data_IF_129377816494
#
_entry.id   IF_129377816494
#
_cell.length_a   1.000
_cell.length_b   1.000
_cell.length_c   1.000
_cell.angle_alpha   90.00
_cell.angle_beta   90.00
_cell.angle_gamma   90.00
#
_symmetry.space_group_name_H-M   'P 1'
#
loop_
_entity.id
_entity.type
_entity.pdbx_description
1 polymer ?
#
# COMPACT_ATOMS: atom_id res chain seq x y z
N UNK A 1 30.31 -55.11 -50.11
CA UNK A 1 29.70 -53.78 -50.78
C UNK A 1 28.66 -53.12 -49.86
N UNK A 2 28.71 -51.76 -49.95
CA UNK A 2 28.06 -50.95 -49.03
C UNK A 2 26.91 -51.22 -47.79
N UNK A 3 27.05 -51.03 -46.70
CA UNK A 3 25.71 -51.25 -45.48
C UNK A 3 25.43 -49.43 -45.54
N UNK A 4 24.76 -49.03 -46.12
CA UNK A 4 24.60 -47.17 -45.63
C UNK A 4 23.51 -47.26 -44.71
N UNK A 5 24.14 -46.72 -43.36
CA UNK A 5 23.05 -46.36 -42.37
C UNK A 5 22.56 -45.16 -42.70
N UNK A 6 21.61 -44.90 -42.64
CA UNK A 6 20.50 -43.42 -42.80
C UNK A 6 20.47 -42.72 -41.24
N UNK A 7 21.20 -42.20 -40.62
CA UNK A 7 20.49 -41.11 -39.66
C UNK A 7 19.88 -40.54 -39.79
N UNK A 8 18.31 -40.61 -38.80
CA UNK A 8 17.52 -39.67 -39.03
C UNK A 8 17.57 -38.61 -38.03
N UNK A 9 17.79 -37.25 -38.51
CA UNK A 9 17.51 -36.09 -37.56
C UNK A 9 16.14 -35.96 -37.00
N UNK A 10 15.97 -36.19 -35.78
CA UNK A 10 15.09 -35.72 -34.97
C UNK A 10 15.27 -34.05 -34.66
N UNK A 11 14.31 -33.53 -35.66
CA UNK A 11 13.84 -31.84 -35.29
C UNK A 11 13.18 -31.90 -34.00
N UNK A 12 14.02 -31.04 -32.70
CA UNK A 12 13.16 -31.20 -31.30
C UNK A 12 12.26 -29.75 -32.08
N UNK A 13 11.28 -29.58 -32.40
CA UNK A 13 10.62 -28.59 -32.06
C UNK A 13 10.41 -27.40 -30.91
N UNK A 14 10.76 -26.85 -30.02
CA UNK A 14 10.98 -26.22 -28.71
C UNK A 14 9.45 -25.35 -28.88
N UNK A 15 8.32 -25.53 -28.73
CA UNK A 15 7.30 -24.75 -28.69
C UNK A 15 7.31 -23.60 -27.27
N UNK A 16 8.49 -22.57 -27.42
CA UNK A 16 8.19 -21.71 -26.66
C UNK A 16 6.49 -20.96 -26.50
N UNK A 17 6.54 -22.00 -25.36
CA UNK A 17 4.78 -21.19 -24.48
C UNK A 17 5.69 -19.95 -24.26
N UNK A 18 5.47 -18.44 -24.53
CA UNK A 18 5.52 -17.62 -23.82
C UNK A 18 4.06 -17.43 -22.74
N UNK A 19 4.71 -17.88 -21.40
CA UNK A 19 4.08 -17.16 -20.52
C UNK A 19 4.04 -16.38 -20.28
N UNK A 20 3.20 -14.96 -21.13
CA UNK A 20 2.91 -13.55 -19.91
C UNK A 20 3.33 -13.62 -18.85
N UNK A 21 4.15 -13.59 -18.21
CA UNK A 21 4.41 -13.11 -17.15
C UNK A 21 3.54 -12.21 -16.77
N UNK A 22 2.56 -12.65 -14.78
CA UNK A 22 2.08 -11.28 -14.28
C UNK A 22 2.85 -10.53 -14.50
N UNK A 23 3.23 -9.00 -14.33
CA UNK A 23 4.40 -7.82 -13.88
C UNK A 23 4.38 -8.58 -12.33
N UNK A 24 5.54 -8.73 -12.19
CA UNK A 24 5.76 -9.36 -10.16
C UNK A 24 5.55 -8.05 -9.71
N UNK A 25 4.63 -7.88 -8.56
CA UNK A 25 4.55 -7.38 -7.84
C UNK A 25 5.93 -6.12 -7.78
N UNK A 26 6.10 -5.16 -7.07
CA UNK A 26 7.19 -4.37 -7.65
C UNK A 26 7.90 -4.85 -6.18
N UNK A 27 7.37 -4.48 -4.80
CA UNK A 27 8.25 -5.30 -3.48
C UNK A 27 8.44 -6.43 -3.61
N UNK A 28 9.31 -7.17 -2.75
CA UNK A 28 9.84 -8.26 -2.62
C UNK A 28 10.21 -8.63 -1.43
N UNK A 29 10.49 -9.88 -1.03
CA UNK A 29 10.80 -10.39 0.23
C UNK A 29 12.28 -9.93 0.56
N UNK A 30 12.38 -8.99 1.82
CA UNK A 30 13.41 -9.09 2.28
C UNK A 30 13.52 -7.45 1.68
N UNK A 31 12.61 -6.47 1.60
CA UNK A 31 12.88 -4.91 1.04
C UNK A 31 12.68 -4.32 2.59
N UNK A 32 14.16 -3.46 2.23
CA UNK A 32 14.26 -2.16 2.91
C UNK A 32 13.09 -1.52 1.93
N UNK A 33 12.39 -0.60 2.29
CA UNK A 33 11.53 0.03 1.76
C UNK A 33 11.47 1.62 2.86
N UNK A 34 11.95 2.84 1.87
CA UNK A 34 12.14 3.97 2.05
C UNK A 34 10.74 5.02 1.35
N UNK A 35 10.22 5.71 1.75
CA UNK A 35 9.33 6.44 1.44
C UNK A 35 9.51 7.66 1.51
N UNK A 36 9.71 8.55 0.31
CA UNK A 36 10.39 9.92 0.05
C UNK A 36 9.23 10.74 -0.15
N UNK A 37 8.86 12.16 0.40
CA UNK A 37 8.40 12.97 -0.03
C UNK A 37 8.11 14.25 0.17
N UNK A 38 7.06 15.01 0.56
CA UNK A 38 6.76 16.03 1.01
C UNK A 38 5.67 15.99 1.89
N UNK A 39 4.93 17.51 2.49
CA UNK A 39 3.95 17.27 3.70
C UNK A 39 3.06 15.94 3.45
N UNK A 40 2.90 15.63 2.14
CA UNK A 40 1.62 14.35 1.70
C UNK A 40 1.92 13.27 2.57
N UNK A 41 3.45 12.48 1.98
CA UNK A 41 4.36 12.03 3.01
C UNK A 41 4.47 11.96 4.06
N UNK A 42 4.72 12.72 4.71
CA UNK A 42 4.93 13.35 6.24
C UNK A 42 3.94 13.32 7.58
N UNK A 43 2.72 13.22 6.75
CA UNK A 43 0.96 12.61 7.21
C UNK A 43 1.26 11.60 7.76
N UNK A 44 1.82 10.68 7.43
CA UNK A 44 1.81 9.08 7.59
C UNK A 44 0.84 8.03 7.59
N UNK A 45 0.03 8.86 6.31
CA UNK A 45 -1.36 8.17 6.31
C UNK A 45 -1.24 7.09 5.02
N UNK A 46 -1.24 7.40 3.73
CA UNK A 46 -0.59 6.69 2.43
C UNK A 46 0.21 5.62 2.98
N UNK A 47 1.63 5.99 3.58
CA UNK A 47 2.37 5.35 3.68
C UNK A 47 2.67 3.96 4.63
N UNK A 48 1.86 4.30 5.65
CA UNK A 48 1.22 3.21 6.47
C UNK A 48 0.28 2.65 6.13
N UNK A 49 -0.85 3.00 5.17
CA UNK A 49 -1.61 1.87 4.75
C UNK A 49 -1.25 1.36 3.51
N UNK A 50 -0.03 1.46 2.50
CA UNK A 50 0.57 0.52 2.18
C UNK A 50 1.77 -0.35 2.59
N UNK A 51 2.04 -0.11 3.93
CA UNK A 51 3.20 -0.85 4.60
C UNK A 51 1.94 -1.91 5.30
N UNK A 52 1.00 -1.53 5.77
CA UNK A 52 -0.85 -2.54 6.06
C UNK A 52 -0.48 -3.37 5.21
N UNK A 53 -1.49 -2.53 3.34
CA UNK A 53 -1.46 -3.67 2.97
C UNK A 53 -0.67 -4.51 2.53
N UNK A 54 0.31 -4.23 2.37
CA UNK A 54 1.69 -5.35 2.00
C UNK A 54 1.93 -6.12 3.17
N UNK A 55 2.46 -5.90 4.35
CA UNK A 55 2.27 -6.57 5.21
C UNK A 55 1.43 -7.97 5.71
N UNK A 56 -0.13 -7.37 5.51
CA UNK A 56 -0.98 -8.42 5.61
C UNK A 56 -0.96 -9.32 4.69
N UNK A 57 -0.81 -8.50 2.94
CA UNK A 57 -0.73 -9.32 2.14
C UNK A 57 0.59 -10.70 1.84
N UNK A 58 1.35 -10.30 2.78
CA UNK A 58 2.82 -11.10 2.98
C UNK A 58 2.87 -11.24 4.12
N UNK A 59 2.44 -11.86 5.31
CA UNK A 59 3.05 -11.64 6.47
C UNK A 59 4.30 -12.56 6.75
N UNK A 60 4.45 -13.47 5.68
CA UNK A 60 5.68 -13.63 5.72
C UNK A 60 7.17 -13.41 5.27
N UNK A 61 7.00 -12.08 4.49
CA UNK A 61 7.85 -11.55 4.22
C UNK A 61 8.83 -10.52 4.81
N UNK A 62 9.86 -10.25 5.52
CA UNK A 62 10.88 -9.57 5.84
C UNK A 62 11.22 -8.02 5.39
N UNK A 63 9.88 -7.62 5.63
CA UNK A 63 9.91 -6.38 4.62
C UNK A 63 10.67 -4.79 6.13
N UNK A 64 10.85 -4.06 6.04
CA UNK A 64 10.71 -2.65 6.57
C UNK A 64 10.66 -1.68 5.66
N UNK A 65 9.40 -0.64 6.61
CA UNK A 65 9.36 0.77 5.91
C UNK A 65 9.87 1.87 6.34
N UNK A 66 10.38 3.12 6.15
CA UNK A 66 11.03 3.96 6.42
C UNK A 66 9.92 5.74 5.92
N UNK A 67 9.23 5.96 6.69
CA UNK A 67 8.42 7.37 5.98
C UNK A 67 10.04 8.14 6.22
N UNK A 68 10.17 9.01 5.11
CA UNK A 68 11.02 10.56 5.14
C UNK A 68 10.34 11.40 4.34
N UNK A 69 9.41 11.71 5.01
CA UNK A 69 8.62 13.09 4.39
C UNK A 69 8.49 14.56 4.82
N UNK A 70 9.48 15.34 4.32
CA UNK A 70 9.29 16.79 4.99
C UNK A 70 8.23 17.55 4.32
N UNK A 71 7.32 18.15 5.13
CA UNK A 71 6.76 19.57 4.57
C UNK A 71 7.24 20.54 4.23
N UNK A 72 6.49 20.84 2.86
CA UNK A 72 6.89 21.96 2.20
C UNK A 72 8.06 21.63 1.06
N UNK A 73 8.37 20.40 1.66
CA UNK A 73 10.05 20.20 0.51
C UNK A 73 9.15 20.20 -0.97
N UNK A 74 10.68 20.04 -1.76
CA UNK A 74 10.20 20.19 -3.11
C UNK A 74 10.95 19.13 -3.97
N UNK A 75 11.04 18.58 -4.72
CA UNK A 75 12.00 17.82 -5.56
C UNK A 75 13.64 17.79 -5.34
N UNK A 76 14.02 19.64 -5.87
CA UNK A 76 15.66 19.73 -4.78
C UNK A 76 16.02 19.57 -3.59
N UNK A 77 15.04 19.51 -2.89
CA UNK A 77 15.68 19.48 -1.10
C UNK A 77 15.77 17.91 -1.04
N UNK A 78 14.54 17.24 -1.57
CA UNK A 78 14.90 15.94 -1.65
C UNK A 78 15.92 15.26 -1.99
N UNK A 79 16.26 15.33 -2.99
CA UNK A 79 17.44 15.53 -3.73
C UNK A 79 18.95 15.91 -2.90
N UNK A 80 19.02 16.91 -2.28
CA UNK A 80 19.83 17.21 -1.71
C UNK A 80 20.18 16.33 -0.17
N UNK A 81 18.96 16.32 -0.02
CA UNK A 81 18.57 15.28 1.48
C UNK A 81 18.41 13.91 1.30
N UNK A 82 19.05 13.42 0.16
CA UNK A 82 18.72 11.94 -0.05
C UNK A 82 19.87 11.11 0.35
N UNK A 83 21.39 11.40 0.64
CA UNK A 83 22.16 10.70 1.59
C UNK A 83 21.89 10.87 2.97
N UNK A 84 21.02 11.56 3.64
CA UNK A 84 20.59 11.91 4.79
C UNK A 84 19.75 10.56 5.29
N UNK A 85 18.49 11.37 3.99
CA UNK A 85 17.53 10.55 4.33
C UNK A 85 16.84 9.04 4.00
N UNK A 86 17.93 8.93 2.62
CA UNK A 86 17.32 7.66 1.88
C UNK A 86 18.57 7.05 2.04
N UNK A 87 20.19 7.31 1.52
CA UNK A 87 20.60 6.09 1.37
C UNK A 87 21.04 5.21 2.92
N UNK A 88 21.06 6.21 3.76
CA UNK A 88 21.54 6.05 5.02
C UNK A 88 20.58 4.76 5.68
N UNK A 89 19.31 4.07 5.53
CA UNK A 89 18.53 3.56 5.64
C UNK A 89 18.83 2.16 4.46
N UNK A 90 19.79 2.54 3.90
CA UNK A 90 20.54 1.16 2.70
C UNK A 90 18.76 0.50 2.08
N UNK A 91 18.52 1.32 1.46
CA UNK A 91 17.14 1.12 1.11
C UNK A 91 17.17 0.12 -0.08
N UNK A 92 16.22 -1.62 -0.68
CA UNK A 92 16.69 -2.17 -2.00
C UNK A 92 14.84 -1.94 -2.60
N UNK A 93 14.70 -0.85 -2.22
CA UNK A 93 13.07 -0.44 -2.76
C UNK A 93 12.70 1.14 -2.11
N UNK A 94 12.12 2.20 -3.01
CA UNK A 94 12.13 3.59 -2.57
C UNK A 94 11.10 4.07 -3.51
N UNK A 95 10.05 4.58 -3.07
CA UNK A 95 8.78 5.30 -3.61
C UNK A 95 9.01 6.75 -3.37
N UNK A 96 8.95 7.57 -4.33
CA UNK A 96 9.43 9.29 -4.55
C UNK A 96 8.03 9.41 -5.00
N UNK A 97 7.86 10.48 -4.23
CA UNK A 97 6.27 11.38 -4.46
C UNK A 97 6.33 12.83 -3.90
N UNK A 98 6.35 13.39 -5.34
CA UNK A 98 6.92 15.09 -5.48
C UNK A 98 6.10 15.63 -6.64
N UNK A 99 5.73 16.84 -6.56
CA UNK A 99 5.33 17.49 -7.39
C UNK A 99 4.24 18.39 -6.80
N UNK A 100 3.59 18.35 -6.07
CA UNK A 100 2.56 19.29 -5.24
C UNK A 100 3.14 20.71 -4.97
N UNK A 101 3.96 20.58 -4.16
CA UNK A 101 5.06 22.24 -4.00
C UNK A 101 5.57 22.57 -5.02
N UNK A 102 6.19 21.62 -5.88
CA UNK A 102 7.04 22.13 -6.58
C UNK A 102 6.77 23.37 -7.98
N UNK A 103 5.30 22.57 -8.50
CA UNK A 103 4.54 23.53 -9.38
C UNK A 103 3.87 24.90 -8.45
N UNK A 104 4.07 24.98 -7.42
CA UNK A 104 4.13 26.85 -6.61
C UNK A 104 2.43 26.70 -6.27
N UNK A 105 1.58 25.98 -6.58
CA UNK A 105 0.18 26.40 -7.12
C UNK A 105 -0.15 27.36 -7.86
N UNK A 106 0.70 27.22 -9.26
CA UNK A 106 0.56 28.38 -9.74
C UNK A 106 0.09 27.52 -11.37
N UNK A 107 -0.26 28.25 -12.16
CA UNK A 107 -0.13 27.89 -13.34
C UNK A 107 1.21 27.34 -13.95
N UNK A 108 1.11 26.11 -14.96
CA UNK A 108 2.40 26.00 -15.37
C UNK A 108 3.38 26.64 -15.89
N UNK A 109 4.71 26.85 -15.45
CA UNK A 109 5.52 27.27 -16.43
C UNK A 109 6.90 26.82 -16.17
N UNK A 110 7.65 26.57 -17.04
CA UNK A 110 8.79 25.75 -17.73
C UNK A 110 9.84 26.07 -16.56
N UNK A 111 10.64 27.29 -16.08
CA UNK A 111 11.28 27.09 -15.09
C UNK A 111 10.90 26.30 -14.02
N UNK A 112 9.95 26.54 -13.22
CA UNK A 112 9.53 25.42 -12.44
C UNK A 112 9.71 23.70 -12.90
N UNK A 113 9.14 23.46 -13.81
CA UNK A 113 9.52 22.17 -14.30
C UNK A 113 10.50 22.14 -14.33
N UNK A 114 11.41 22.34 -14.88
CA UNK A 114 12.81 22.29 -15.67
C UNK A 114 13.56 21.66 -13.82
N UNK A 115 13.30 22.75 -13.29
CA UNK A 115 13.65 22.45 -11.04
C UNK A 115 13.19 21.10 -10.81
N UNK A 116 12.15 20.94 -11.42
CA UNK A 116 11.44 19.80 -10.66
C UNK A 116 11.95 18.63 -11.46
N UNK A 117 12.37 18.62 -12.79
CA UNK A 117 12.77 17.57 -13.23
C UNK A 117 14.67 17.38 -13.12
N UNK A 118 15.34 18.45 -13.25
CA UNK A 118 16.46 18.01 -12.24
C UNK A 118 16.52 17.48 -10.51
N UNK A 119 15.28 18.41 -10.28
CA UNK A 119 15.61 17.22 -8.59
C UNK A 119 15.05 15.80 -8.66
N UNK A 120 14.27 15.20 -9.31
CA UNK A 120 13.91 14.11 -9.61
C UNK A 120 15.08 13.16 -10.22
N UNK A 121 15.73 14.20 -11.57
CA UNK A 121 17.04 13.36 -12.07
C UNK A 121 18.06 13.08 -11.21
N UNK A 122 18.25 13.86 -10.54
CA UNK A 122 19.65 13.72 -9.24
C UNK A 122 19.05 12.91 -8.16
N UNK A 123 18.12 12.50 -8.11
CA UNK A 123 17.83 11.62 -7.04
C UNK A 123 17.36 10.10 -7.53
N UNK A 124 17.14 9.87 -8.68
CA UNK A 124 17.24 8.66 -9.63
C UNK A 124 18.92 8.66 -9.66
N UNK A 125 19.92 9.17 -10.29
CA UNK A 125 21.15 8.99 -10.48
C UNK A 125 21.95 8.54 -9.04
N UNK A 126 21.31 9.25 -7.85
CA UNK A 126 21.83 8.59 -6.46
C UNK A 126 21.06 7.63 -6.17
N UNK A 127 19.94 7.07 -6.54
CA UNK A 127 19.30 5.49 -6.10
C UNK A 127 19.89 4.86 -7.35
N UNK A 128 19.99 5.01 -8.53
CA UNK A 128 21.01 4.12 -9.58
C UNK A 128 22.54 4.00 -8.84
N UNK A 129 23.24 4.35 -8.46
CA UNK A 129 24.47 4.46 -7.97
C UNK A 129 24.05 3.63 -6.38
N UNK A 130 23.36 3.69 -5.67
CA UNK A 130 22.98 3.08 -4.82
C UNK A 130 22.42 1.63 -5.26
N UNK A 131 22.15 1.02 -6.24
CA UNK A 131 21.50 -0.25 -6.79
C UNK A 131 20.10 -0.22 -6.10
N UNK A 132 19.31 0.75 -6.24
CA UNK A 132 17.72 0.82 -5.18
C UNK A 132 16.98 1.12 -6.69
N UNK A 133 15.71 -0.20 -6.32
CA UNK A 133 14.88 0.21 -7.16
C UNK A 133 13.66 1.06 -6.87
N UNK A 134 13.02 2.20 -7.93
CA UNK A 134 12.34 3.14 -7.37
C UNK A 134 11.30 3.03 -8.39
N UNK A 135 9.76 3.38 -7.11
CA UNK A 135 8.92 3.64 -7.88
C UNK A 135 8.60 5.55 -8.22
N UNK A 136 8.14 5.92 -8.79
CA UNK A 136 8.17 7.12 -9.60
C UNK A 136 6.52 7.59 -9.09
N UNK A 137 6.15 8.13 -8.26
CA UNK A 137 4.43 8.62 -7.98
C UNK A 137 4.21 9.55 -8.27
N UNK A 138 3.63 9.39 -9.34
CA UNK A 138 2.85 11.03 -9.46
C UNK A 138 2.19 11.38 -8.30
N UNK A 139 2.18 13.13 -8.13
CA UNK A 139 1.42 13.57 -7.06
C UNK A 139 -0.41 13.55 -7.45
N UNK A 140 -0.57 13.48 -6.40
CA UNK A 140 -2.61 13.28 -6.32
C UNK A 140 -3.19 14.50 -6.97
N UNK A 141 -4.77 14.79 -7.64
CA UNK A 141 -4.98 16.00 -7.83
C UNK A 141 -4.97 16.50 -6.62
N UNK A 142 -5.62 18.36 -6.71
CA UNK A 142 -6.17 18.84 -5.53
C UNK A 142 -7.60 18.84 -5.66
N UNK A 143 -8.52 18.57 -4.08
CA UNK A 143 -9.71 18.27 -4.15
C UNK A 143 -10.28 19.52 -3.47
N UNK A 144 -10.85 20.56 -4.22
CA UNK A 144 -11.43 21.92 -3.86
C UNK A 144 -13.22 21.73 -4.71
N UNK A 145 -14.30 22.36 -3.32
CA UNK A 145 -15.42 22.91 -3.77
C UNK A 145 -15.35 24.24 -5.21
N UNK A 146 -13.85 24.84 -5.32
CA UNK A 146 -14.28 26.18 -5.87
C UNK A 146 -13.68 25.71 -7.48
N UNK A 147 -13.18 24.17 -7.48
CA UNK A 147 -13.24 23.77 -9.04
C UNK A 147 -14.70 23.80 -9.68
N UNK A 148 -14.92 23.94 -11.31
CA UNK A 148 -15.77 23.77 -12.02
C UNK A 148 -16.53 21.68 -11.94
N UNK A 149 -17.05 21.86 -12.77
CA UNK A 149 -18.41 20.46 -13.57
C UNK A 149 -16.88 19.55 -13.26
N UNK A 150 -15.48 19.81 -13.83
CA UNK A 150 -14.35 18.91 -13.75
C UNK A 150 -13.75 19.04 -12.80
N UNK A 151 -12.74 17.78 -12.38
CA UNK A 151 -11.57 17.80 -11.24
C UNK A 151 -10.14 18.34 -12.34
N UNK A 152 -10.43 18.11 -13.50
CA UNK A 152 -8.92 18.19 -14.36
C UNK A 152 -9.25 20.09 -14.87
N UNK A 153 -8.76 21.28 -13.77
CA UNK A 153 -8.83 21.95 -13.59
C UNK A 153 -8.05 23.39 -12.79
N UNK A 154 -7.40 24.34 -13.34
CA UNK A 154 -6.76 24.79 -12.28
C UNK A 154 -5.24 24.17 -11.96
N UNK A 155 -4.85 24.03 -10.96
CA UNK A 155 -3.44 23.63 -10.74
C UNK A 155 -3.44 22.38 -11.05
N UNK A 156 -4.27 21.34 -10.87
CA UNK A 156 -4.87 20.15 -11.62
C UNK A 156 -4.20 20.01 -12.95
N UNK A 157 -4.14 20.64 -13.97
CA UNK A 157 -3.45 20.72 -14.98
C UNK A 157 -2.21 21.04 -15.00
N UNK A 158 -0.96 22.07 -14.13
CA UNK A 158 0.19 21.93 -14.04
C UNK A 158 0.49 20.14 -13.72
N UNK A 159 -0.08 19.58 -12.69
CA UNK A 159 0.24 18.80 -11.52
C UNK A 159 0.17 17.07 -13.02
N UNK A 160 -0.96 17.57 -13.85
CA UNK A 160 -0.66 16.38 -14.52
C UNK A 160 0.44 16.57 -15.83
N UNK A 161 1.02 17.83 -16.16
CA UNK A 161 2.21 18.27 -16.85
C UNK A 161 3.38 17.63 -16.41
N UNK A 162 3.44 17.74 -14.69
CA UNK A 162 4.12 17.49 -14.05
C UNK A 162 4.32 15.61 -13.58
N UNK A 163 3.62 15.45 -13.78
CA UNK A 163 2.96 13.71 -13.66
C UNK A 163 3.43 13.06 -15.33
N UNK A 164 3.44 13.92 -16.59
CA UNK A 164 3.94 13.77 -17.37
C UNK A 164 5.52 13.46 -17.40
N UNK A 165 6.00 14.35 -17.07
CA UNK A 165 7.88 14.64 -16.63
C UNK A 165 8.36 13.39 -16.06
N UNK A 166 7.35 13.12 -15.01
CA UNK A 166 8.08 11.84 -14.02
C UNK A 166 8.07 10.96 -14.99
N UNK A 167 7.17 10.48 -15.79
CA UNK A 167 7.02 9.54 -16.22
C UNK A 167 8.13 9.70 -17.44
N UNK A 168 8.63 10.14 -18.14
CA UNK A 168 10.07 10.69 -18.35
C UNK A 168 11.03 10.32 -17.64
N UNK A 169 11.34 11.25 -16.61
CA UNK A 169 12.14 9.96 -15.26
C UNK A 169 12.20 8.33 -15.53
N UNK A 170 10.77 8.06 -14.78
CA UNK A 170 10.95 6.73 -14.55
C UNK A 170 11.39 5.85 -15.89
N UNK A 171 11.01 6.25 -17.07
CA UNK A 171 11.61 5.56 -18.39
C UNK A 171 13.16 5.31 -18.42
N UNK A 172 13.55 6.83 -18.39
CA UNK A 172 15.17 7.10 -18.40
C UNK A 172 15.83 6.09 -17.83
N UNK A 173 15.20 6.50 -16.14
CA UNK A 173 16.10 5.49 -15.27
C UNK A 173 15.75 3.99 -14.87
N UNK A 174 14.86 3.57 -15.62
CA UNK A 174 14.72 2.01 -15.21
C UNK A 174 13.95 1.78 -13.97
N UNK A 175 13.33 3.07 -13.68
CA UNK A 175 11.98 3.08 -12.57
C UNK A 175 11.13 2.52 -13.00
N UNK A 176 9.84 2.50 -12.20
CA UNK A 176 8.65 1.83 -12.22
C UNK A 176 7.49 3.18 -12.23
N UNK A 177 7.15 3.44 -13.32
CA UNK A 177 6.13 4.64 -13.48
C UNK A 177 4.85 4.16 -12.17
N UNK A 178 4.36 5.43 -11.61
CA UNK A 178 3.49 4.74 -10.98
C UNK A 178 2.14 5.99 -11.08
N UNK A 179 1.75 5.57 -11.85
CA UNK A 179 0.38 6.74 -11.68
C UNK A 179 -0.88 7.10 -10.33
N UNK A 180 -0.98 7.66 -9.46
CA UNK A 180 -1.57 7.68 -9.15
C UNK A 180 -3.09 8.70 -8.94
N UNK A 181 -2.24 9.84 -10.27
CA UNK A 181 -3.39 11.28 -10.56
C UNK A 181 -4.43 10.43 -11.03
N UNK A 182 -4.43 9.68 -12.38
CA UNK A 182 -5.49 9.72 -13.03
C UNK A 182 -6.81 8.81 -12.35
N UNK A 183 -6.21 7.84 -11.45
CA UNK A 183 -7.31 7.09 -11.10
C UNK A 183 -7.94 8.35 -10.05
N UNK A 184 -7.11 8.89 -9.47
CA UNK A 184 -7.87 9.63 -8.67
C UNK A 184 -9.02 10.95 -9.01
N UNK A 185 -8.27 11.62 -10.11
CA UNK A 185 -8.76 11.91 -10.52
C UNK A 185 -10.43 11.78 -11.70
N UNK A 186 -9.97 10.60 -11.77
CA UNK A 186 -11.53 9.65 -11.71
C UNK A 186 -12.41 9.86 -11.02
N UNK A 187 -12.27 9.21 -9.87
CA UNK A 187 -12.77 9.49 -8.75
C UNK A 187 -13.80 10.43 -8.29
N UNK A 188 -13.15 11.85 -8.54
CA UNK A 188 -12.83 13.02 -8.29
C UNK A 188 -14.30 13.63 -9.29
N UNK A 189 -14.19 13.07 -11.01
CA UNK A 189 -14.73 13.21 -11.87
C UNK A 189 -16.18 12.92 -11.57
N UNK A 190 -16.06 11.27 -11.14
CA UNK A 190 -17.61 11.13 -10.82
C UNK A 190 -18.29 11.06 -9.78
N UNK A 191 -17.54 11.66 -8.68
CA UNK A 191 -17.93 12.60 -7.67
C UNK A 191 -18.89 13.60 -7.71
N UNK A 192 -17.93 14.62 -8.67
CA UNK A 192 -18.50 16.05 -9.09
C UNK A 192 -19.65 15.87 -9.85
N UNK A 193 -20.06 14.59 -10.56
CA UNK A 193 -21.41 14.33 -11.53
C UNK A 193 -22.33 13.89 -10.36
N UNK A 194 -22.51 13.55 -9.86
CA UNK A 194 -23.29 12.48 -8.96
C UNK A 194 -23.54 13.69 -7.58
N UNK A 195 -23.03 14.95 -7.44
CA UNK A 195 -23.62 15.97 -6.53
C UNK A 195 -23.40 17.21 -7.18
N UNK A 196 -25.10 17.98 -6.88
CA UNK A 196 -25.47 19.00 -7.54
C UNK A 196 -24.81 20.14 -7.50
N UNK A 197 -24.18 20.36 -5.47
CA UNK A 197 -23.08 21.11 -5.30
C UNK A 197 -22.10 19.97 -4.40
N UNK A 198 -20.72 20.30 -5.33
CA UNK A 198 -19.32 19.27 -4.77
C UNK A 198 -19.18 19.14 -3.28
N UNK A 199 -19.15 18.72 -2.63
CA UNK A 199 -18.28 18.67 -1.64
C UNK A 199 -17.08 17.54 -1.73
N UNK A 200 -16.09 18.44 -1.44
CA UNK A 200 -14.57 17.50 -1.47
C UNK A 200 -14.83 15.87 -0.70
N UNK A 201 -14.19 15.02 -1.11
CA UNK A 201 -14.36 13.75 -0.80
C UNK A 201 -13.29 12.94 -0.47
N UNK A 202 -11.94 13.96 -0.52
CA UNK A 202 -10.59 13.44 0.00
C UNK A 202 -10.67 13.81 0.96
N UNK A 203 -11.70 14.37 2.05
CA UNK A 203 -11.04 15.07 2.91
C UNK A 203 -9.96 15.75 3.55
N UNK A 204 -9.96 16.64 4.35
CA UNK A 204 -8.95 17.81 4.90
C UNK A 204 -9.03 19.15 3.98
N UNK A 205 -7.72 19.27 4.15
CA UNK A 205 -7.85 20.59 2.77
C UNK A 205 -7.90 20.70 1.22
N UNK A 206 -7.74 21.15 0.62
CA UNK A 206 -7.36 21.14 -0.93
C UNK A 206 -6.03 20.52 -1.73
N UNK A 207 -5.15 20.50 -0.78
CA UNK A 207 -3.69 19.85 -0.94
C UNK A 207 -3.55 18.50 -0.34
N UNK A 208 -3.87 18.60 1.06
CA UNK A 208 -3.17 17.72 2.23
C UNK A 208 -4.60 16.67 1.99
N UNK A 209 -5.06 15.66 1.53
CA UNK A 209 -5.91 14.71 1.66
C UNK A 209 -5.95 14.13 3.15
N UNK A 210 -7.21 13.86 3.79
CA UNK A 210 -7.09 13.21 4.92
C UNK A 210 -7.47 11.53 4.42
N UNK A 211 -7.57 10.66 5.46
CA UNK A 211 -7.46 9.17 5.04
C UNK A 211 -8.58 8.77 4.19
N UNK A 212 -9.68 9.40 4.07
CA UNK A 212 -10.51 8.92 2.63
C UNK A 212 -9.73 8.70 1.21
N UNK A 213 -9.10 10.34 1.17
CA UNK A 213 -8.08 10.71 -0.10
C UNK A 213 -6.82 9.60 -0.20
N UNK A 214 -6.44 9.26 1.37
CA UNK A 214 -4.67 9.00 1.64
C UNK A 214 -5.04 7.43 1.17
N UNK A 215 -6.30 6.74 1.35
CA UNK A 215 -6.57 5.33 0.95
C UNK A 215 -6.74 5.49 0.14
N UNK A 216 -7.13 6.45 -0.97
CA UNK A 216 -7.40 6.16 -2.49
C UNK A 216 -6.07 6.60 -2.94
N UNK A 217 -5.29 7.20 -2.83
CA UNK A 217 -3.49 7.49 -2.70
C UNK A 217 -3.21 5.78 -2.84
N UNK A 218 -3.05 5.51 -1.86
CA UNK A 218 -2.26 4.00 -1.16
C UNK A 218 -2.84 2.94 -2.10
N UNK A 219 -4.26 3.00 -2.51
CA UNK A 219 -5.20 2.11 -3.72
C UNK A 219 -4.15 2.15 -4.90
N UNK A 220 -4.19 3.39 -5.63
CA UNK A 220 -3.58 3.64 -7.06
C UNK A 220 -2.05 2.95 -7.00
N UNK A 221 -1.83 3.74 -5.99
CA UNK A 221 0.10 3.25 -5.98
C UNK A 221 -0.04 1.64 -6.05
N UNK A 222 -0.65 1.17 -5.02
CA UNK A 222 -0.31 -0.33 -4.96
C UNK A 222 -0.93 -1.21 -6.04
N UNK A 223 -2.14 -0.92 -6.87
CA UNK A 223 -2.35 -0.87 -8.28
C UNK A 223 -1.30 -0.70 -9.65
N UNK A 224 -0.82 0.30 -9.63
CA UNK A 224 0.54 0.67 -10.40
C UNK A 224 1.70 -0.18 -10.02
N UNK A 225 1.57 -0.58 -8.63
CA UNK A 225 3.37 -1.67 -8.26
C UNK A 225 2.76 -3.06 -8.79
N UNK A 226 1.51 -3.58 -9.10
CA UNK A 226 0.87 -4.36 -9.65
C UNK A 226 0.87 -5.33 -8.50
N UNK A 227 0.29 -4.87 -7.24
CA UNK A 227 -0.50 -5.19 -6.03
C UNK A 227 -1.42 -6.24 -6.14
N UNK A 228 -1.05 -7.97 -5.62
CA UNK A 228 -2.49 -8.75 -6.13
C UNK A 228 -3.65 -8.66 -5.00
N UNK A 229 -4.61 -8.37 -6.05
CA UNK A 229 -5.68 -7.96 -5.42
C UNK A 229 -6.41 -9.56 -4.41
N UNK A 230 -5.90 -10.45 -4.69
CA UNK A 230 -6.53 -12.22 -4.51
C UNK A 230 -5.60 -11.97 -2.87
N UNK A 231 -6.50 -11.45 -1.97
CA UNK A 231 -6.72 -12.29 -0.74
C UNK A 231 -6.56 -13.80 -0.34
N UNK A 232 -7.36 -14.34 -0.17
CA UNK A 232 -6.96 -16.15 -0.55
C UNK A 232 -8.88 -16.56 -1.21
N UNK A 233 -9.37 -17.26 -1.64
CA UNK A 233 -10.46 -17.99 -1.86
C UNK A 233 -10.50 -19.67 -1.26
N UNK A 234 -11.89 -19.66 -0.68
CA UNK A 234 -11.85 -20.92 -0.44
C UNK A 234 -13.41 -21.42 -1.27
N UNK A 235 -13.68 -22.84 -1.94
CA UNK A 235 -14.59 -23.12 -2.54
C UNK A 235 -14.38 -24.08 -1.98
N UNK A 236 -16.06 -24.79 -1.82
CA UNK A 236 -16.05 -26.21 -0.69
C UNK A 236 -17.68 -26.40 -1.92
N UNK A 237 -17.48 -27.69 -2.63
CA UNK A 237 -18.58 -28.70 -2.81
C UNK A 237 -19.27 -29.25 -1.96
N UNK A 238 -20.39 -29.38 -0.94
CA UNK A 238 -20.76 -30.28 -0.33
C UNK A 238 -21.37 -31.69 -0.99
N UNK A 239 -21.77 -31.75 -2.05
CA UNK A 239 -22.35 -32.45 -2.46
C UNK A 239 -20.80 -33.81 -2.81
N UNK A 240 -19.86 -33.41 -3.29
CA UNK A 240 -19.08 -34.32 -3.63
C UNK A 240 -17.52 -34.50 -2.29
N UNK A 241 -18.07 -33.14 -1.32
CA UNK A 241 -16.86 -32.88 -0.53
C UNK A 241 -15.33 -32.35 -1.22
N UNK A 242 -15.62 -31.86 -2.38
CA UNK A 242 -14.51 -31.42 -2.85
C UNK A 242 -13.76 -29.38 -2.55
N UNK A 243 -12.78 -29.94 -2.14
CA UNK A 243 -12.36 -28.15 -1.62
C UNK A 243 -11.27 -27.51 -2.58
N UNK A 244 -11.49 -26.46 -3.36
CA UNK A 244 -10.58 -25.73 -3.90
C UNK A 244 -10.33 -24.53 -3.39
N UNK A 245 -8.85 -24.12 -3.25
CA UNK A 245 -8.46 -23.45 -1.75
C UNK A 245 -6.70 -22.93 -2.72
N UNK A 246 -7.34 -20.97 -3.05
CA UNK A 246 -6.49 -20.38 -3.30
C UNK A 246 -5.43 -18.97 -1.88
N UNK A 247 -4.13 -19.37 -1.75
CA UNK A 247 -3.69 -18.80 -0.62
C UNK A 247 -3.95 -18.79 0.68
N UNK A 248 -4.80 -20.43 0.77
CA UNK A 248 -5.54 -21.04 2.15
C UNK A 248 -5.73 -22.52 2.24
N UNK A 249 -5.53 -22.51 3.52
CA UNK A 249 -5.66 -24.18 3.99
C UNK A 249 -7.15 -25.05 4.66
N UNK A 250 -7.38 -25.79 4.05
CA UNK A 250 -9.05 -25.75 5.27
C UNK A 250 -9.23 -27.30 5.36
N UNK A 251 -8.90 -26.99 6.83
CA UNK A 251 -8.68 -28.22 7.59
C UNK A 251 -10.48 -29.24 8.27
N UNK A 252 -10.24 -29.88 8.74
CA UNK A 252 -11.50 -30.03 9.89
C UNK A 252 -12.84 -29.95 9.38
N UNK A 253 -13.22 -29.87 7.63
CA UNK A 253 -14.13 -30.04 7.22
C UNK A 253 -16.00 -30.86 7.51
N UNK A 254 -16.66 -30.36 8.23
CA UNK A 254 -17.62 -31.15 8.92
C UNK A 254 -19.10 -31.12 8.16
N UNK A 255 -19.60 -31.60 8.40
CA UNK A 255 -21.49 -31.35 7.99
C UNK A 255 -21.94 -30.94 9.33
N UNK A 256 -22.91 -30.42 9.59
CA UNK A 256 -23.64 -30.62 10.61
C UNK A 256 -25.22 -29.94 10.37
N UNK A 257 -26.05 -30.09 11.15
CA UNK A 257 -27.45 -30.23 11.10
C UNK A 257 -27.96 -28.66 10.26
N UNK A 258 -27.81 -28.91 8.51
CA UNK A 258 -28.05 -27.86 7.91
C UNK A 258 -26.93 -27.23 7.56
N UNK A 259 -25.95 -27.41 7.91
CA UNK A 259 -24.78 -26.20 7.55
C UNK A 259 -23.82 -27.06 7.18
N UNK A 260 -22.25 -26.45 7.46
CA UNK A 260 -21.04 -27.35 7.36
C UNK A 260 -20.19 -26.00 8.11
N UNK A 261 -18.74 -26.76 8.62
CA UNK A 261 -17.82 -25.62 9.76
C UNK A 261 -16.49 -27.00 9.06
N UNK A 262 -16.02 -25.84 8.97
CA UNK A 262 -14.13 -26.23 8.80
C UNK A 262 -12.92 -25.15 9.38
N UNK A 263 -11.85 -25.48 9.43
CA UNK A 263 -10.93 -24.76 9.92
C UNK A 263 -10.57 -23.86 8.19
N UNK A 264 -10.37 -22.67 8.31
CA UNK A 264 -8.93 -21.58 7.28
C UNK A 264 -8.16 -20.79 7.78
N UNK A 265 -7.10 -21.41 7.18
CA UNK A 265 -5.96 -20.85 7.32
C UNK A 265 -5.45 -19.48 6.47
N UNK A 266 -5.31 -18.49 6.33
CA UNK A 266 -4.95 -17.82 4.72
C UNK A 266 -3.42 -17.16 4.90
N UNK A 267 -2.89 -17.09 4.22
CA UNK A 267 -1.67 -16.40 4.00
C UNK A 267 -1.47 -15.51 3.82
N UNK A 268 -2.47 -14.63 3.65
CA UNK A 268 -2.65 -13.30 4.29
C UNK A 268 -3.78 -12.80 4.56
N UNK A 269 -4.35 -11.48 4.82
CA UNK A 269 -5.05 -10.92 5.66
C UNK A 269 -5.94 -9.72 4.62
N UNK A 270 -7.16 -9.57 4.63
CA UNK A 270 -7.38 -8.27 3.90
C UNK A 270 -7.24 -7.22 4.93
N UNK A 271 -7.11 -6.21 4.48
CA UNK A 271 -6.62 -5.12 4.90
C UNK A 271 -7.73 -3.78 4.17
N UNK A 272 -8.39 -2.54 5.39
CA UNK A 272 -8.90 -1.60 4.54
C UNK A 272 -8.88 -0.53 6.23
N UNK A 273 -8.11 0.68 5.71
CA UNK A 273 -8.03 1.64 6.73
C UNK A 273 -9.89 2.07 7.09
N UNK A 274 -10.47 1.52 8.34
CA UNK A 274 -12.13 1.54 8.53
C UNK A 274 -12.34 3.09 8.86
N UNK A 275 -11.50 4.26 9.22
CA UNK A 275 -11.52 5.63 9.11
C UNK A 275 -11.38 6.16 8.07
N UNK A 276 -11.22 5.55 6.59
CA UNK A 276 -11.42 6.12 5.09
C UNK A 276 -12.40 5.27 4.43
N UNK A 277 -13.50 5.14 5.32
CA UNK A 277 -15.14 4.31 4.66
C UNK A 277 -15.52 5.24 3.87
N UNK A 278 -15.44 6.57 4.45
CA UNK A 278 -16.28 7.43 3.44
C UNK A 278 -15.85 7.86 2.13
N UNK A 279 -14.93 6.97 1.26
CA UNK A 279 -14.34 7.21 -0.18
C UNK A 279 -15.08 5.77 -0.79
N UNK A 280 -15.07 4.73 -0.13
CA UNK A 280 -15.95 3.30 -0.78
C UNK A 280 -17.29 3.72 -1.63
N UNK A 281 -18.13 5.01 -1.40
CA UNK A 281 -19.15 4.93 -2.53
C UNK A 281 -18.75 5.45 -3.94
N UNK A 282 -16.96 5.97 -3.83
CA UNK A 282 -16.51 6.36 -5.51
C UNK A 282 -15.79 5.60 -5.59
N UNK A 283 -14.79 4.99 -4.83
CA UNK A 283 -13.97 4.02 -5.45
C UNK A 283 -14.15 2.71 -4.65
N UNK A 284 -14.46 1.32 -5.23
CA UNK A 284 -14.33 0.31 -5.06
C UNK A 284 -13.50 -0.76 -4.68
N UNK A 285 -12.20 0.07 -3.34
CA UNK A 285 -11.55 -0.52 -3.19
C UNK A 285 -11.58 -1.76 -2.41
N UNK A 286 -12.25 -2.29 -2.08
CA UNK A 286 -12.57 -3.43 -0.99
C UNK A 286 -12.43 -4.34 -2.32
N UNK A 287 -12.87 -4.36 -3.47
CA UNK A 287 -12.81 -5.61 -4.27
C UNK A 287 -11.77 -5.87 -5.48
N UNK A 288 -11.32 -3.98 -5.54
CA UNK A 288 -9.91 -4.14 -6.35
C UNK A 288 -8.73 -4.65 -5.42
N UNK A 289 -8.53 -5.02 -3.97
CA UNK A 289 -7.88 -5.11 -3.39
C UNK A 289 -7.79 -6.00 -1.85
N UNK A 290 -8.96 -6.47 -2.01
CA UNK A 290 -9.35 -6.82 -1.21
C UNK A 290 -10.22 -8.46 -1.39
N UNK A 291 -9.82 -9.31 -2.26
CA UNK A 291 -10.85 -10.26 -2.94
C UNK A 291 -10.37 -11.90 -1.60
N UNK A 292 -11.16 -11.91 -0.71
CA UNK A 292 -10.98 -12.36 0.51
C UNK A 292 -12.26 -13.36 0.08
N UNK A 293 -12.46 -14.35 -0.70
CA UNK A 293 -13.36 -15.47 -0.88
C UNK A 293 -14.07 -16.20 -0.36
N UNK A 294 -15.40 -16.66 -0.75
CA UNK A 294 -15.73 -17.83 -0.13
C UNK A 294 -17.45 -18.10 -0.67
N UNK A 295 -17.14 -19.84 -1.34
CA UNK A 295 -17.88 -20.09 -1.96
C UNK A 295 -18.24 -22.05 -1.66
N UNK A 296 -19.83 -21.64 -1.37
CA UNK A 296 -20.11 -23.19 -1.00
C UNK A 296 -21.34 -23.27 -1.85
N UNK A 297 -21.22 -25.08 -2.43
CA UNK A 297 -22.62 -25.46 -3.16
C UNK A 297 -23.16 -26.31 -2.71
N UNK A 298 -24.34 -27.08 -2.50
CA UNK A 298 -25.12 -27.87 -2.12
C UNK A 298 -25.94 -27.62 -0.34
N UNK A 299 -25.79 -26.06 -0.41
CA UNK A 299 -26.55 -25.81 0.89
C UNK A 299 -27.77 -25.79 0.58
N UNK A 300 -29.06 -26.22 1.76
CA UNK A 300 -30.52 -26.10 1.16
C UNK A 300 -31.20 -24.73 0.98
N UNK A 301 -32.39 -24.56 0.54
CA UNK A 301 -32.73 -22.60 0.14
C UNK A 301 -32.99 -22.55 1.59
N UNK A 302 -32.39 -21.38 1.79
CA UNK A 302 -32.49 -20.70 3.15
C UNK A 302 -31.48 -19.63 3.42
N UNK A 303 -31.42 -18.71 4.44
CA UNK A 303 -30.43 -17.62 4.60
C UNK A 303 -29.48 -18.55 5.51
N UNK A 304 -28.21 -18.04 5.89
CA UNK A 304 -27.00 -18.69 6.61
C UNK A 304 -26.45 -17.63 7.33
N UNK A 305 -25.91 -18.10 8.94
CA UNK A 305 -25.14 -17.06 9.45
C UNK A 305 -23.82 -17.56 9.03
N UNK A 306 -22.86 -16.48 8.67
CA UNK A 306 -21.60 -16.86 8.63
C UNK A 306 -20.65 -16.61 9.74
N UNK A 307 -20.34 -17.64 10.80
CA UNK A 307 -19.38 -16.93 11.60
C UNK A 307 -17.70 -17.48 11.23
N UNK A 308 -17.15 -16.88 11.72
CA UNK A 308 -14.86 -16.93 11.63
C UNK A 308 -15.00 -16.47 13.58
N UNK A 309 -14.46 -18.04 13.65
CA UNK A 309 -13.56 -18.11 14.88
C UNK A 309 -15.27 -17.34 16.26
N UNK A 310 -16.37 -18.22 15.99
CA UNK A 310 -17.55 -18.05 16.66
C UNK A 310 -18.41 -16.97 17.11
N UNK A 311 -17.81 -15.70 16.08
CA UNK A 311 -18.48 -14.56 16.10
C UNK A 311 -18.85 -14.44 14.32
N UNK A 312 -20.41 -13.93 14.80
CA UNK A 312 -21.38 -13.70 13.10
C UNK A 312 -20.77 -12.17 12.70
N UNK A 313 -19.99 -12.56 11.34
CA UNK A 313 -19.56 -11.99 10.35
C UNK A 313 -20.49 -11.29 9.28
N UNK A 314 -21.50 -11.99 8.86
CA UNK A 314 -22.10 -11.78 7.68
C UNK A 314 -23.60 -12.81 7.87
N UNK A 315 -24.45 -12.37 6.91
CA UNK A 315 -25.35 -13.26 6.78
C UNK A 315 -25.60 -13.25 4.84
N UNK A 316 -25.85 -14.06 4.57
CA UNK A 316 -25.57 -14.79 2.98
C UNK A 316 -27.10 -15.37 2.65
N UNK A 317 -27.84 -15.51 1.89
CA UNK A 317 -28.56 -17.06 1.42
C UNK A 317 -28.04 -18.07 0.95
N UNK A 318 -28.14 -19.07 0.63
CA UNK A 318 -27.53 -20.27 -0.25
C UNK A 318 -27.25 -20.01 -1.77
N UNK A 319 -28.19 -19.23 -2.37
CA UNK A 319 -27.80 -19.08 -3.87
C UNK A 319 -26.53 -17.81 -4.10
N UNK A 320 -26.53 -17.09 -2.90
CA UNK A 320 -25.20 -15.66 -3.07
C UNK A 320 -23.67 -16.75 -2.82
N UNK A 321 -24.10 -17.52 -1.66
CA UNK A 321 -22.75 -18.55 -1.58
C UNK A 321 -22.50 -19.35 -2.64
N UNK A 322 -23.49 -19.59 -3.30
CA UNK A 322 -23.08 -20.74 -4.60
C UNK A 322 -22.41 -19.69 -5.41
N UNK A 323 -22.84 -18.60 -5.44
CA UNK A 323 -22.28 -17.94 -6.42
C UNK A 323 -20.32 -17.42 -5.82
N UNK A 324 -20.38 -17.31 -4.94
CA UNK A 324 -19.30 -16.65 -4.50
C UNK A 324 -19.85 -15.79 -3.80
N UNK A 325 -19.10 -15.16 -2.44
CA UNK A 325 -19.35 -13.58 -1.93
C UNK A 325 -17.63 -13.83 -1.43
N UNK A 326 -17.96 -11.90 -1.64
CA UNK A 326 -16.65 -11.37 -0.90
C UNK A 326 -16.54 -11.14 0.51
N UNK A 327 -15.86 -11.68 1.71
CA UNK A 327 -16.58 -11.43 3.26
C UNK A 327 -15.22 -10.46 4.00
N UNK A 328 -13.99 -9.96 2.87
CA UNK A 328 -13.42 -8.67 2.93
C UNK A 328 -14.22 -7.96 4.20
N UNK A 329 -15.09 -6.94 3.56
CA UNK A 329 -15.97 -6.03 3.92
C UNK A 329 -16.47 -6.30 5.37
N UNK A 330 -16.90 -7.70 5.90
CA UNK A 330 -17.64 -8.38 7.00
C UNK A 330 -16.69 -8.83 8.13
N UNK A 331 -15.57 -9.25 7.37
CA UNK A 331 -13.95 -9.88 8.65
C UNK A 331 -13.68 -8.69 9.13
N UNK A 332 -13.60 -7.41 8.20
CA UNK A 332 -12.89 -6.42 8.84
C UNK A 332 -13.68 -5.52 10.01
N UNK A 333 -14.91 -5.69 9.74
CA UNK A 333 -15.90 -5.16 11.09
C UNK A 333 -15.61 -5.47 12.52
N UNK A 334 -15.38 -6.95 12.38
CA UNK A 334 -15.36 -7.99 13.76
C UNK A 334 -15.27 -9.36 13.49
N UNK A 335 -14.64 -9.67 15.21
CA UNK A 335 -14.38 -11.15 15.34
C UNK A 335 -12.35 -11.24 14.78
N UNK A 336 -12.09 -12.24 14.58
CA UNK A 336 -10.63 -12.39 14.86
C UNK A 336 -9.74 -12.01 13.87
N UNK A 337 -10.13 -11.79 12.68
CA UNK A 337 -9.74 -11.00 11.23
C UNK A 337 -9.37 -9.45 11.65
N UNK A 338 -10.71 -8.88 12.18
CA UNK A 338 -10.46 -7.35 12.36
C UNK A 338 -9.79 -7.08 13.99
N UNK A 339 -9.55 -8.33 14.69
CA UNK A 339 -8.63 -7.84 15.89
C UNK A 339 -7.49 -7.89 15.28
N UNK A 340 -6.92 -9.14 14.77
CA UNK A 340 -6.17 -8.95 14.19
C UNK A 340 -5.17 -7.86 13.34
N UNK A 341 -6.34 -7.66 12.07
CA UNK A 341 -5.72 -6.66 11.28
C UNK A 341 -5.38 -4.76 12.14
N UNK A 342 -6.41 -4.93 13.14
CA UNK A 342 -6.20 -4.07 14.16
C UNK A 342 -5.08 -3.79 15.18
N UNK A 343 -3.96 -4.77 15.13
CA UNK A 343 -3.16 -5.11 15.76
C UNK A 343 -1.64 -4.81 15.32
N UNK A 344 -2.01 -5.57 13.96
CA UNK A 344 -0.90 -4.86 13.02
C UNK A 344 -1.01 -3.35 12.70
N UNK A 345 -2.25 -2.72 12.40
CA UNK A 345 -2.20 -1.34 11.88
C UNK A 345 -1.83 -0.49 13.26
N UNK A 346 -2.14 -0.51 14.46
CA UNK A 346 -1.13 0.02 15.34
C UNK A 346 0.07 -0.23 15.98
N UNK A 347 0.57 -1.70 15.41
CA UNK A 347 1.73 -1.62 15.80
C UNK A 347 2.85 -1.12 14.76
N UNK A 348 2.33 -0.83 13.32
CA UNK A 348 3.13 0.01 12.53
C UNK A 348 2.80 1.30 12.89
N UNK A 349 1.61 1.67 13.16
CA UNK A 349 1.86 3.14 13.54
C UNK A 349 2.10 3.75 14.87
N UNK A 350 2.55 3.10 15.55
CA UNK A 350 3.18 3.16 16.82
C UNK A 350 4.64 3.39 16.54
N UNK A 351 5.13 2.39 15.60
CA UNK A 351 6.24 1.84 15.20
C UNK A 351 7.04 3.23 14.25
N UNK A 352 5.95 3.73 13.52
CA UNK A 352 6.08 4.89 12.18
C UNK A 352 6.30 6.51 13.71
N UNK A 353 4.98 6.58 13.88
CA UNK A 353 5.45 7.89 15.05
C UNK A 353 5.99 7.80 15.89
N UNK A 354 7.01 7.00 16.39
CA UNK A 354 8.22 6.40 17.35
C UNK A 354 9.57 6.98 16.04
N UNK A 355 9.52 6.42 15.21
CA UNK A 355 10.53 7.17 13.92
C UNK A 355 10.55 8.25 13.51
N UNK A 356 9.16 8.87 13.26
CA UNK A 356 9.00 10.37 12.70
C UNK A 356 9.61 11.00 14.51
N UNK A 357 8.57 11.15 15.13
CA UNK A 357 8.81 11.96 16.31
C UNK A 357 10.43 11.79 17.49
N UNK A 358 10.60 10.23 17.73
CA UNK A 358 11.78 10.49 18.42
C UNK A 358 13.19 10.22 17.18
N UNK A 359 13.20 10.22 16.07
CA UNK A 359 14.32 10.46 15.25
C UNK A 359 14.34 11.07 14.12
N UNK A 360 13.29 11.37 13.38
CA UNK A 360 13.76 11.91 12.25
C UNK A 360 13.40 13.66 12.75
N UNK A 361 12.33 14.02 13.52
CA UNK A 361 11.79 15.07 14.04
C UNK A 361 12.72 15.32 14.95
N UNK A 362 12.84 14.47 15.82
CA UNK A 362 13.07 14.79 17.31
C UNK A 362 15.13 14.62 17.19
N UNK A 363 15.73 14.34 16.33
CA UNK A 363 17.21 14.69 16.12
C UNK A 363 17.92 15.07 14.72
N UNK A 364 17.50 14.08 13.65
CA UNK A 364 17.92 14.66 12.45
C UNK A 364 17.20 16.32 11.98
N UNK A 365 15.97 16.61 11.95
CA UNK A 365 15.98 17.24 11.81
C UNK A 365 15.55 18.60 13.04
N UNK A 366 16.28 18.20 14.19
CA UNK A 366 15.75 19.33 15.19
C UNK A 366 17.01 20.52 15.16
N UNK A 367 16.35 21.52 15.50
CA UNK A 367 16.67 22.55 15.10
C UNK A 367 17.43 22.70 16.33
N UNK A 368 19.56 22.91 16.61
CA UNK A 368 19.95 22.89 17.51
C UNK A 368 20.60 24.51 17.60
N UNK A 369 19.92 25.18 18.33
CA UNK A 369 19.58 26.57 18.48
C UNK A 369 19.96 26.71 20.22
N UNK A 370 21.29 26.97 20.99
CA UNK A 370 21.28 27.44 22.38
C UNK A 370 21.56 29.04 22.54
N UNK A 371 20.30 29.35 23.23
CA UNK A 371 20.37 31.23 23.39
C UNK A 371 21.53 30.77 23.76
N UNK A 372 22.17 32.48 23.46
CA UNK A 372 23.24 33.15 24.05
C UNK A 372 23.34 33.39 25.42
N UNK A 373 22.38 33.73 26.22
CA UNK A 373 22.30 34.34 27.57
C UNK A 373 22.28 32.50 28.88
N UNK A 374 21.72 31.39 28.16
CA UNK A 374 22.34 30.39 29.10
C UNK A 374 23.72 29.99 29.34
N UNK A 375 24.51 30.77 28.45
CA UNK A 375 25.92 30.96 28.63
C UNK A 375 26.56 29.27 28.21
N UNK A 376 25.68 27.94 27.83
CA UNK A 376 26.48 27.00 27.36
C UNK A 376 27.41 27.50 26.12
N UNK A 377 28.55 26.37 26.59
CA UNK A 377 29.79 26.65 25.70
C UNK A 377 29.65 25.20 25.22
N UNK A 378 29.04 24.84 24.12
CA UNK A 378 28.81 23.32 23.40
C UNK A 378 29.30 23.76 22.16
N UNK A 379 30.12 22.82 21.96
CA UNK A 379 30.95 22.75 20.41
C UNK A 379 29.84 22.17 19.25
N UNK A 380 29.92 22.73 18.08
CA UNK A 380 29.80 21.63 17.23
C UNK A 380 29.60 20.13 17.37
N UNK A 381 30.65 19.79 16.94
CA UNK A 381 31.36 18.39 17.39
C UNK A 381 30.70 17.71 18.85
N UNK A 382 30.44 18.37 19.83
CA UNK A 382 30.02 17.84 21.10
C UNK A 382 28.74 17.66 20.72
N UNK A 383 27.81 18.31 20.25
CA UNK A 383 26.36 18.42 19.52
C UNK A 383 25.99 16.88 18.70
N UNK A 384 27.18 17.07 18.23
CA UNK A 384 27.28 16.16 16.67
C UNK A 384 27.21 14.57 17.63
N UNK A 385 28.04 14.45 18.62
CA UNK A 385 28.57 13.36 19.31
C UNK A 385 27.56 13.30 19.96
N UNK A 386 26.68 13.85 20.72
CA UNK A 386 25.89 13.23 21.28
C UNK A 386 23.98 13.07 20.18
N UNK A 387 23.91 13.59 19.36
CA UNK A 387 23.14 13.19 18.49
C UNK A 387 23.62 11.98 18.07
N UNK A 388 24.45 11.33 17.78
CA UNK A 388 25.26 9.66 17.70
C UNK A 388 24.41 9.12 18.41
N UNK A 389 25.14 9.31 19.53
CA UNK A 389 24.33 8.54 21.17
C UNK A 389 23.47 7.81 21.19
N UNK A 390 22.09 9.41 21.08
CA UNK A 390 21.13 9.46 21.40
C UNK A 390 20.51 8.31 19.86
N UNK A 391 20.99 8.57 18.70
CA UNK A 391 20.41 8.27 17.25
C UNK A 391 20.50 6.58 17.02
N UNK A 392 21.88 5.77 17.99
CA UNK A 392 22.12 4.86 17.80
C UNK A 392 21.09 4.06 19.46
N UNK A 393 20.64 4.74 20.12
CA UNK A 393 20.05 4.23 21.04
C UNK A 393 18.29 4.00 20.40
N UNK A 394 18.01 5.06 20.17
CA UNK A 394 16.59 5.02 19.20
C UNK A 394 16.77 4.37 18.11
N UNK A 395 17.47 4.30 16.95
CA UNK A 395 17.79 2.94 16.07
C UNK A 395 17.19 1.55 16.54
N UNK A 396 18.22 1.28 17.88
CA UNK A 396 17.68 0.05 18.37
C UNK A 396 16.68 -0.41 18.81
N UNK A 397 16.00 1.06 19.17
CA UNK A 397 14.56 0.69 20.31
C UNK A 397 13.21 0.60 18.71
N UNK A 398 14.16 1.04 17.70
CA UNK A 398 12.94 1.14 16.60
C UNK A 398 12.81 0.05 15.64
N UNK A 399 13.90 -0.90 15.71
CA UNK A 399 13.82 -2.48 15.31
C UNK A 399 13.34 -2.86 16.31
N UNK A 400 13.41 -3.21 17.93
CA UNK A 400 12.34 -3.76 18.51
C UNK A 400 11.15 -3.55 18.18
N UNK A 401 10.65 -2.57 17.32
CA UNK A 401 9.31 -2.26 17.14
C UNK A 401 9.01 -2.91 15.78
N UNK A 402 10.00 -2.93 15.08
CA UNK A 402 9.99 -3.94 13.65
C UNK A 402 9.52 -4.85 14.09
N UNK A 403 10.44 -6.04 15.22
CA UNK A 403 9.96 -7.22 15.76
C UNK A 403 9.04 -6.92 16.54
N UNK A 404 8.03 -5.96 17.20
CA UNK A 404 6.56 -5.42 17.42
C UNK A 404 5.47 -6.28 16.39
N UNK A 405 6.18 -5.34 15.35
CA UNK A 405 5.17 -5.58 13.61
C UNK A 405 5.17 -7.37 13.00
N UNK A 406 6.34 -7.76 13.41
CA UNK A 406 6.23 -8.95 12.86
C UNK A 406 5.79 -9.49 13.73
N UNK A 407 5.65 -9.67 15.10
CA UNK A 407 4.65 -10.92 16.44
C UNK A 407 3.64 -10.68 15.40
N UNK A 408 2.66 -9.61 15.42
CA UNK A 408 1.56 -9.30 15.02
C UNK A 408 1.01 -10.38 14.03
N UNK A 409 1.91 -10.06 12.69
CA UNK A 409 2.00 -10.41 11.22
C UNK A 409 1.51 -12.31 11.34
N UNK A 410 1.72 -13.01 12.33
CA UNK A 410 1.66 -14.34 11.67
C UNK A 410 -0.30 -14.79 12.17
N UNK A 411 -0.64 -15.29 10.97
CA UNK A 411 -1.54 -15.47 10.49
C UNK A 411 -1.77 -16.78 10.94
N UNK A 412 -3.65 -16.45 12.18
CA UNK A 412 -4.22 -17.78 12.69
C UNK A 412 -4.69 -18.83 12.03
N UNK A 413 -4.89 -19.42 12.03
CA UNK A 413 -6.28 -20.49 11.43
C UNK A 413 -7.49 -20.07 12.29
N UNK A 414 -8.84 -19.93 11.94
CA UNK A 414 -9.98 -19.49 12.33
C UNK A 414 -10.68 -21.26 12.15
N UNK A 415 -11.95 -21.53 13.07
CA UNK A 415 -12.96 -21.92 12.40
C UNK A 415 -14.04 -20.92 11.71
N UNK A 416 -14.28 -21.41 10.38
CA UNK A 416 -15.42 -20.93 9.58
C UNK A 416 -16.89 -21.90 10.23
N UNK A 417 -17.78 -21.16 10.40
CA UNK A 417 -19.13 -21.78 10.44
C UNK A 417 -20.18 -21.37 9.36
N UNK A 418 -21.02 -21.58 8.80
CA UNK A 418 -22.11 -21.68 7.66
C UNK A 418 -23.21 -22.18 8.24
N UNK A 419 -24.09 -21.68 9.49
CA UNK A 419 -25.38 -22.42 9.94
C UNK A 419 -26.63 -21.89 9.35
N UNK A 420 -27.86 -22.10 9.46
CA UNK A 420 -29.09 -21.85 8.63
C UNK A 420 -29.51 -20.27 10.01
N UNK A 421 -29.26 -19.86 9.26
CA UNK A 421 -30.33 -18.41 10.24
C UNK A 421 -31.66 -18.63 11.23
N UNK A 422 -31.36 -18.21 12.11
CA UNK A 422 -32.67 -18.75 12.95
C UNK A 422 -34.01 -17.55 12.31
N UNK A 423 -35.09 -18.15 11.85
CA UNK A 423 -36.36 -17.50 11.35
C UNK A 423 -36.75 -16.42 12.80
#
# INVERSE_FOLDING_TARGET
MRWTSRLGSFVLVLLACGFASADEFFFKDGDKVVMIGDSITEQHLYSNFVETWVTTRFPGWKLTFRNVGIGGDRSPGGNERFARDVAFFQPTALTVDFGMNDGGYRAFDEPGFKTYMEGLKGMADKAQAAHVRVAWLTPQPIDTAEQGPTALTGYNETLEKYSAGLKTIAEENGGLFVDQFHPYLQVLNEARSKQSKYVPISGGDAVHPWSPGQALMAASILKGMHFPTTVSSVSIDLASGTVDAERAAVTDLRKNEGGVAFVRTDEGLPYFPEHASSILPWAPLLEELNRYTLKITGLNAGKYDIKLGGVTVAQYTAAELEKGVNLAEAALKTGPVAEQVRAIESAIRIKNEYHHAQIFRGVHLAPVQIPDWLGLKVSPAEIESRKQEVLKTRYAELEKRDETVRATLPVKGHTVEIIPAKS
#
